data_IF_714862531787
#
_entry.id   IF_714862531787
#
_cell.length_a   1.000
_cell.length_b   1.000
_cell.length_c   1.000
_cell.angle_alpha   90.00
_cell.angle_beta   90.00
_cell.angle_gamma   90.00
#
_symmetry.space_group_name_H-M   'P 1'
#
loop_
_entity.id
_entity.type
_entity.pdbx_description
1 polymer ?
#
# COMPACT_ATOMS: atom_id res chain seq x y z
N UNK A 1 -6.82 -20.80 15.55
CA UNK A 1 -5.58 -21.19 15.10
C UNK A 1 -4.44 -20.23 15.02
N UNK A 2 -3.26 -20.93 15.27
CA UNK A 2 -2.44 -19.88 15.48
C UNK A 2 -0.75 -20.72 15.49
N UNK A 3 0.33 -20.18 14.87
CA UNK A 3 1.67 -20.75 14.99
C UNK A 3 1.86 -21.02 13.12
N UNK A 4 3.20 -21.09 12.76
CA UNK A 4 3.87 -20.77 11.63
C UNK A 4 2.85 -21.85 10.58
N UNK A 5 2.42 -22.99 10.58
CA UNK A 5 1.83 -24.11 10.17
C UNK A 5 0.12 -23.42 9.96
N UNK A 6 -0.49 -22.88 10.71
CA UNK A 6 -1.84 -22.35 10.46
C UNK A 6 -1.61 -21.27 9.52
N UNK A 7 -0.23 -20.37 10.03
CA UNK A 7 -0.08 -19.30 8.67
C UNK A 7 0.18 -19.61 7.66
N UNK A 8 1.17 -21.03 6.83
CA UNK A 8 1.04 -21.87 6.02
C UNK A 8 -0.15 -21.95 5.43
N UNK A 9 -0.99 -22.67 5.88
CA UNK A 9 -2.12 -23.23 5.67
C UNK A 9 -3.02 -21.86 4.81
N UNK A 10 -2.38 -20.86 5.65
CA UNK A 10 -4.08 -19.82 5.22
C UNK A 10 -3.79 -18.84 4.00
N UNK A 11 -1.93 -18.41 4.32
CA UNK A 11 -1.34 -17.34 3.44
C UNK A 11 -0.70 -18.05 2.21
N UNK A 12 -1.01 -19.15 1.96
CA UNK A 12 0.04 -19.85 1.07
C UNK A 12 -0.07 -21.10 0.37
N UNK A 13 -0.55 -22.04 1.21
CA UNK A 13 -0.48 -23.40 0.75
C UNK A 13 -2.57 -23.96 0.02
N UNK A 14 -3.38 -23.38 0.66
CA UNK A 14 -4.81 -23.61 0.22
C UNK A 14 -5.52 -21.92 0.08
N UNK A 15 -4.75 -21.65 -0.49
CA UNK A 15 -5.47 -19.86 -0.28
C UNK A 15 -6.70 -19.87 -1.28
N UNK A 16 -7.01 -20.56 -1.87
CA UNK A 16 -8.67 -21.32 -2.85
C UNK A 16 -9.14 -21.24 -1.94
N UNK A 17 -8.81 -22.39 -0.80
CA UNK A 17 -10.28 -22.76 0.29
C UNK A 17 -10.54 -21.48 1.21
N UNK A 18 -10.56 -20.08 0.83
CA UNK A 18 -10.59 -18.84 1.74
C UNK A 18 -11.07 -17.61 0.55
N UNK A 19 -12.43 -17.41 0.73
CA UNK A 19 -12.87 -16.05 0.28
C UNK A 19 -11.96 -14.60 0.95
N UNK A 20 -11.18 -14.38 0.10
CA UNK A 20 -10.61 -12.80 0.34
C UNK A 20 -11.96 -11.62 0.17
N UNK A 21 -12.55 -11.77 -0.58
CA UNK A 21 -13.70 -10.75 -0.59
C UNK A 21 -14.36 -10.90 0.72
N UNK A 22 -15.01 -11.53 0.83
CA UNK A 22 -16.08 -11.47 1.88
C UNK A 22 -14.90 -11.73 3.74
N UNK A 23 -13.87 -11.51 3.83
CA UNK A 23 -13.07 -11.40 5.06
C UNK A 23 -13.57 -9.64 4.80
N UNK A 24 -13.79 -8.77 3.94
CA UNK A 24 -13.87 -7.45 4.54
C UNK A 24 -15.28 -7.04 4.69
N UNK A 25 -15.28 -6.01 5.59
CA UNK A 25 -17.04 -5.28 5.26
C UNK A 25 -17.67 -4.19 4.87
N UNK A 26 -18.44 -4.39 4.25
CA UNK A 26 -19.29 -3.90 3.23
C UNK A 26 -19.12 -2.56 2.98
N UNK A 27 -18.48 -1.44 3.80
CA UNK A 27 -18.14 -0.25 3.96
C UNK A 27 -16.76 -0.40 3.00
N UNK A 28 -15.57 -1.14 3.52
CA UNK A 28 -14.53 -1.58 2.61
C UNK A 28 -14.74 -1.64 1.48
N UNK A 29 -15.64 -2.74 0.82
CA UNK A 29 -15.88 -3.37 -0.41
C UNK A 29 -16.83 -2.03 -1.08
N UNK A 30 -17.18 -1.06 -0.78
CA UNK A 30 -18.06 -0.04 -1.31
C UNK A 30 -16.73 1.18 -1.54
N UNK A 31 -16.13 1.43 -0.47
CA UNK A 31 -14.61 2.38 -0.92
C UNK A 31 -13.72 2.05 -2.05
N UNK A 32 -13.62 0.70 -1.96
CA UNK A 32 -12.13 0.01 -2.51
C UNK A 32 -12.62 -0.48 -3.95
N UNK A 33 -14.14 -0.80 -4.30
CA UNK A 33 -14.45 -1.39 -5.60
C UNK A 33 -13.95 -2.38 -5.89
N UNK A 34 -13.55 -2.23 -7.14
CA UNK A 34 -12.70 -3.72 -7.88
C UNK A 34 -10.81 -3.28 -7.73
N UNK A 35 -10.77 -2.99 -6.75
CA UNK A 35 -9.09 -2.81 -6.25
C UNK A 35 -9.20 -3.71 -6.38
N UNK A 36 -7.31 -3.75 -6.33
CA UNK A 36 -6.53 -5.26 -6.28
C UNK A 36 -6.46 -6.13 -4.73
N UNK A 37 -7.31 -5.52 -3.71
CA UNK A 37 -7.37 -5.97 -2.31
C UNK A 37 -8.24 -6.95 -2.73
N UNK A 38 -9.12 -6.23 -3.52
CA UNK A 38 -10.47 -7.05 -3.29
C UNK A 38 -11.19 -8.34 -4.39
N UNK A 39 -9.71 -8.88 -5.22
CA UNK A 39 -9.73 -9.88 -6.21
C UNK A 39 -8.91 -10.92 -5.92
N UNK A 40 -9.34 -11.94 -6.59
CA UNK A 40 -9.05 -13.52 -6.28
C UNK A 40 -8.68 -13.91 -7.56
N UNK A 41 -8.00 -14.82 -7.27
CA UNK A 41 -7.58 -16.10 -8.17
C UNK A 41 -7.10 -15.52 -9.82
N UNK A 42 -7.68 -15.87 -10.65
CA UNK A 42 -6.41 -15.38 -11.76
C UNK A 42 -6.51 -13.90 -12.37
N UNK A 43 -7.70 -13.47 -11.75
CA UNK A 43 -8.02 -11.70 -11.89
C UNK A 43 -7.22 -11.04 -11.20
N UNK A 44 -7.12 -11.68 -9.62
CA UNK A 44 -6.05 -11.09 -8.73
C UNK A 44 -4.48 -11.14 -9.21
N UNK A 45 -4.16 -12.40 -9.34
CA UNK A 45 -2.89 -12.97 -10.19
C UNK A 45 -2.41 -11.61 -11.61
N UNK A 46 -3.79 -11.60 -12.37
CA UNK A 46 -3.29 -10.91 -13.38
C UNK A 46 -3.07 -9.26 -13.18
N UNK A 47 -3.89 -8.92 -12.23
CA UNK A 47 -3.53 -7.41 -12.30
C UNK A 47 -2.62 -6.90 -11.45
N UNK A 48 -2.24 -7.86 -10.27
CA UNK A 48 -0.69 -7.80 -9.51
C UNK A 48 0.05 -7.83 -10.54
N UNK A 49 0.56 -8.37 -11.33
CA UNK A 49 1.30 -8.63 -12.80
C UNK A 49 1.67 -7.48 -13.36
N UNK A 50 0.12 -7.01 -13.55
CA UNK A 50 0.34 -5.23 -14.37
C UNK A 50 0.81 -4.54 -13.57
N UNK A 51 0.73 -4.17 -12.35
CA UNK A 51 0.90 -3.42 -11.52
C UNK A 51 2.97 -3.45 -10.96
N UNK A 52 3.07 -4.72 -11.04
CA UNK A 52 4.53 -5.40 -10.38
C UNK A 52 5.34 -4.03 -10.94
N UNK A 53 6.01 -3.70 -12.38
CA UNK A 53 6.37 -2.45 -12.11
C UNK A 53 6.95 -1.38 -12.19
N UNK A 54 5.65 -1.12 -11.47
CA UNK A 54 5.36 -0.12 -10.60
C UNK A 54 6.20 0.08 -9.29
N UNK A 55 6.41 -1.45 -8.57
CA UNK A 55 7.04 -1.39 -7.79
C UNK A 55 8.43 -2.16 -7.93
N UNK A 56 9.18 -2.66 -8.60
CA UNK A 56 10.26 -2.72 -8.92
C UNK A 56 11.17 -1.60 -8.70
N UNK A 57 12.39 -2.52 -8.69
CA UNK A 57 14.03 -1.77 -8.05
C UNK A 57 13.88 -0.38 -8.59
N UNK A 58 14.36 -0.37 -9.89
CA UNK A 58 14.19 0.86 -10.61
C UNK A 58 13.10 1.95 -10.26
N UNK A 59 11.58 1.69 -10.28
CA UNK A 59 10.77 2.82 -9.93
C UNK A 59 11.03 3.18 -8.68
N UNK A 60 11.12 1.89 -7.48
CA UNK A 60 11.42 2.49 -6.58
C UNK A 60 12.37 3.24 -6.21
N UNK A 61 14.01 3.44 -7.00
CA UNK A 61 14.99 3.97 -6.82
C UNK A 61 14.37 5.95 -7.34
N UNK A 62 13.33 5.93 -8.21
CA UNK A 62 12.83 6.86 -8.85
C UNK A 62 12.07 7.40 -7.19
N UNK A 63 11.80 6.90 -6.36
CA UNK A 63 10.75 7.64 -5.54
C UNK A 63 11.44 8.01 -4.46
N UNK A 64 12.32 7.33 -4.29
CA UNK A 64 13.09 7.99 -2.98
C UNK A 64 13.60 9.55 -2.45
N UNK A 65 14.11 10.02 -3.65
CA UNK A 65 13.97 11.82 -4.30
C UNK A 65 12.95 12.46 -3.05
N UNK A 66 11.43 11.54 -3.97
CA UNK A 66 10.61 12.70 -3.88
C UNK A 66 9.55 11.98 -1.98
N UNK A 67 10.27 10.49 -1.28
CA UNK A 67 10.58 10.40 -0.60
C UNK A 67 10.74 11.38 0.73
N UNK A 68 12.55 11.09 0.54
CA UNK A 68 13.07 12.14 1.39
C UNK A 68 12.71 14.00 1.44
N UNK A 69 12.47 14.26 0.15
CA UNK A 69 11.61 15.74 0.02
C UNK A 69 10.37 16.22 0.80
N UNK A 70 9.75 15.04 0.86
CA UNK A 70 8.37 15.20 1.82
C UNK A 70 8.62 14.75 3.15
N UNK A 71 9.98 13.83 3.56
CA UNK A 71 10.24 13.90 5.00
C UNK A 71 10.96 15.03 5.46
N UNK A 72 11.86 15.46 5.00
CA UNK A 72 12.76 16.94 5.20
C UNK A 72 11.83 17.73 5.51
N UNK A 73 10.60 18.37 4.36
CA UNK A 73 9.43 18.81 4.92
C UNK A 73 8.57 18.58 6.26
N UNK A 74 8.39 17.68 6.32
CA UNK A 74 7.92 17.53 7.76
C UNK A 74 8.33 17.27 9.04
N UNK A 75 9.73 17.05 9.25
CA UNK A 75 10.71 16.87 10.23
C UNK A 75 11.05 18.78 10.75
N UNK A 76 11.41 19.54 9.61
CA UNK A 76 11.40 20.94 9.75
C UNK A 76 10.37 21.63 10.47
N UNK A 77 8.90 21.15 9.71
CA UNK A 77 7.68 21.15 10.42
C UNK A 77 7.64 20.60 11.93
N UNK A 78 8.12 19.61 12.42
CA UNK A 78 8.10 19.10 13.51
C UNK A 78 9.11 19.68 14.55
N UNK A 79 10.56 19.96 14.04
CA UNK A 79 11.12 20.82 15.01
C UNK A 79 10.61 22.41 15.18
N UNK A 80 9.70 22.45 14.62
CA UNK A 80 9.24 24.22 15.32
C UNK A 80 8.21 24.06 15.70
N UNK A 81 7.03 22.46 15.82
CA UNK A 81 6.13 22.55 16.47
C UNK A 81 6.72 21.87 18.05
N UNK A 82 7.70 21.16 18.11
CA UNK A 82 8.21 21.33 19.32
C UNK A 82 7.86 19.66 20.09
N UNK A 83 6.43 20.00 20.70
CA UNK A 83 5.46 18.86 21.23
C UNK A 83 4.17 18.45 19.73
N UNK A 84 3.97 17.71 19.68
CA UNK A 84 3.17 16.82 18.68
C UNK A 84 2.94 15.10 18.96
N UNK A 85 1.73 15.14 18.42
CA UNK A 85 1.08 13.59 18.71
C UNK A 85 2.00 13.27 16.99
N UNK A 86 2.44 11.73 17.55
CA UNK A 86 2.76 11.27 16.35
C UNK A 86 2.12 10.36 15.79
N UNK A 87 1.18 9.89 15.94
CA UNK A 87 0.05 9.40 15.06
C UNK A 87 -0.45 9.93 14.28
N UNK A 88 -1.40 11.08 14.40
CA UNK A 88 -1.78 11.91 13.56
C UNK A 88 -0.85 12.30 12.05
N UNK A 89 0.48 12.31 12.83
CA UNK A 89 2.16 13.64 11.66
C UNK A 89 2.27 12.39 11.21
N UNK A 90 2.15 11.24 11.19
CA UNK A 90 2.99 9.84 10.75
C UNK A 90 1.67 9.69 9.57
N UNK A 91 0.48 9.71 10.06
CA UNK A 91 -0.28 9.58 8.89
C UNK A 91 -0.50 10.60 8.06
N UNK A 92 -0.38 12.02 8.22
CA UNK A 92 -0.24 12.98 7.17
C UNK A 92 0.84 12.51 6.27
N UNK A 93 2.47 12.60 6.96
CA UNK A 93 3.50 11.82 6.31
C UNK A 93 3.41 10.54 5.55
N UNK A 94 2.99 9.86 5.93
CA UNK A 94 3.15 8.19 4.77
C UNK A 94 1.96 8.31 3.61
N UNK A 95 0.42 9.04 4.41
CA UNK A 95 -0.38 9.29 3.20
C UNK A 95 0.13 10.63 2.06
N UNK A 96 0.74 11.70 2.12
CA UNK A 96 1.36 12.32 1.23
C UNK A 96 2.30 11.50 0.47
N UNK A 97 3.28 10.66 0.52
CA UNK A 97 4.10 10.12 0.22
C UNK A 97 3.15 8.87 -0.37
N UNK A 98 2.38 8.31 -0.54
CA UNK A 98 1.46 7.12 -1.00
C UNK A 98 1.03 7.82 -2.02
N UNK A 99 0.75 9.02 -2.01
CA UNK A 99 -0.48 10.04 -2.83
C UNK A 99 0.22 10.17 -3.85
N UNK A 100 1.39 10.97 -3.55
CA UNK A 100 2.28 11.02 -4.23
C UNK A 100 2.79 10.29 -5.42
N UNK A 101 3.57 9.52 -4.66
CA UNK A 101 3.53 8.33 -5.87
C UNK A 101 2.96 7.22 -6.76
N UNK A 102 1.68 7.50 -5.90
CA UNK A 102 1.02 7.01 -7.23
C UNK A 102 -0.18 7.53 -7.99
N UNK A 103 0.42 8.84 -7.86
CA UNK A 103 -0.30 9.62 -9.18
C UNK A 103 0.85 9.82 -10.17
N UNK A 104 1.95 10.11 -9.39
CA UNK A 104 3.33 10.58 -10.20
C UNK A 104 3.61 9.24 -11.42
N UNK A 105 3.93 8.09 -10.84
CA UNK A 105 3.96 6.80 -11.87
C UNK A 105 3.12 6.81 -12.83
N UNK A 106 1.76 7.47 -12.24
CA UNK A 106 0.82 7.27 -14.15
C UNK A 106 1.59 8.26 -14.80
N UNK A 107 1.99 9.45 -14.33
CA UNK A 107 2.15 10.78 -15.26
C UNK A 107 3.77 10.50 -16.05
N UNK A 108 4.50 9.42 -15.53
CA UNK A 108 5.71 9.15 -15.98
C UNK A 108 5.60 8.11 -16.96
N UNK A 109 4.54 7.56 -17.01
CA UNK A 109 4.57 6.15 -17.89
C UNK A 109 3.24 6.22 -18.99
N UNK A 110 2.96 7.58 -19.46
CA UNK A 110 1.89 8.19 -20.75
C UNK A 110 2.76 9.22 -21.47
#
# INVERSE_FOLDING_TARGET
>A
MAGPEANRFILSSHMDHFSWQDGWPITFKTLLGESLFLQEGEQHRRNRKLLRPAFHGRALAGYLETMVEISDRYFKQWEQLGTFAWFPEMKKLTFEIASILSCDYYSSTM
#
